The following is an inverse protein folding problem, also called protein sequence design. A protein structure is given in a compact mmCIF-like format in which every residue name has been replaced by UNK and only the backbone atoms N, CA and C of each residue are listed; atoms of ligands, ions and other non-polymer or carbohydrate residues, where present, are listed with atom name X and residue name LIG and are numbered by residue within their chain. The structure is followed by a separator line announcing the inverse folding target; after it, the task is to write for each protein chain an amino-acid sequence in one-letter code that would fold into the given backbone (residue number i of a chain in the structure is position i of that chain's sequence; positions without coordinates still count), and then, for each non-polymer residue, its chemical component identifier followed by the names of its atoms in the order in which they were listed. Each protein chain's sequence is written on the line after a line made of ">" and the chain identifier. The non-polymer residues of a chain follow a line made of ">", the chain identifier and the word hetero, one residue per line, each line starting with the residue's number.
data_IF_097996280820
#
_entry.id   IF_097996280820
#
_cell.length_a   1.000
_cell.length_b   1.000
_cell.length_c   1.000
_cell.angle_alpha   90.00
_cell.angle_beta   90.00
_cell.angle_gamma   90.00
#
_symmetry.space_group_name_H-M   'P 1'
#
loop_
_entity.id
_entity.type
_entity.pdbx_description
1 polymer ?
#
# COMPACT_ATOMS: atom_id res chain seq x y z
N UNK A 1 42.54 3.04 1.43
CA UNK A 1 41.57 3.00 2.05
C UNK A 1 40.47 4.02 2.89
N UNK A 2 41.03 5.60 2.64
CA UNK A 2 40.54 6.42 3.24
C UNK A 2 39.88 7.35 2.30
N UNK A 3 39.50 6.86 1.35
CA UNK A 3 38.52 7.44 -0.18
C UNK A 3 37.32 6.89 0.01
N UNK A 4 37.15 5.48 0.21
CA UNK A 4 35.70 5.16 0.07
C UNK A 4 34.51 5.37 1.10
N UNK A 5 35.15 5.55 2.51
CA UNK A 5 34.75 5.32 4.11
C UNK A 5 33.57 6.90 3.86
N UNK A 6 33.95 7.83 3.12
CA UNK A 6 32.83 8.94 2.88
C UNK A 6 31.71 8.57 1.82
N UNK A 7 31.62 7.19 1.09
CA UNK A 7 30.56 7.11 0.36
C UNK A 7 30.04 6.09 0.99
N UNK A 8 30.08 5.53 2.28
CA UNK A 8 29.13 4.94 2.68
C UNK A 8 29.02 5.86 4.09
N UNK A 9 28.97 6.56 4.46
CA UNK A 9 28.70 7.97 5.26
C UNK A 9 27.69 8.67 4.90
N UNK A 10 27.36 8.94 3.40
CA UNK A 10 26.27 9.17 2.42
C UNK A 10 25.07 8.69 2.39
N UNK A 11 25.15 7.51 2.81
CA UNK A 11 23.90 6.45 2.43
C UNK A 11 23.17 6.12 4.57
N UNK A 12 23.96 6.82 5.04
CA UNK A 12 23.28 5.96 6.32
C UNK A 12 22.48 7.33 7.52
N UNK A 13 22.45 8.60 6.86
CA UNK A 13 22.41 9.88 7.59
C UNK A 13 20.55 10.78 7.11
N UNK A 14 20.28 9.63 6.33
CA UNK A 14 18.83 10.57 6.24
C UNK A 14 17.47 9.61 6.30
N UNK A 15 16.75 9.74 7.28
CA UNK A 15 15.12 9.48 7.82
C UNK A 15 14.71 9.46 6.25
N UNK A 16 14.21 8.74 6.19
CA UNK A 16 13.55 7.77 4.46
C UNK A 16 12.31 7.82 4.84
N UNK A 17 11.01 8.72 4.56
CA UNK A 17 9.62 7.91 4.13
C UNK A 17 9.29 8.12 2.34
N UNK A 18 8.55 7.59 2.01
CA UNK A 18 8.39 6.82 0.95
C UNK A 18 6.91 7.30 0.42
N UNK A 19 6.55 6.19 -1.46
CA UNK A 19 5.98 6.35 -2.53
C UNK A 19 5.68 5.06 -3.25
N UNK A 20 4.55 4.79 -3.87
CA UNK A 20 4.69 3.80 -4.80
C UNK A 20 5.60 3.61 -5.88
N UNK A 21 5.62 2.15 -5.77
CA UNK A 21 6.65 1.62 -6.69
C UNK A 21 6.95 2.21 -8.11
N UNK A 22 5.98 3.66 -8.40
CA UNK A 22 5.73 3.50 -10.00
C UNK A 22 7.45 3.95 -10.83
N UNK A 23 8.48 4.46 -9.82
CA UNK A 23 9.61 5.00 -10.67
C UNK A 23 10.11 3.14 -10.79
N UNK A 24 10.09 2.42 -10.06
CA UNK A 24 10.58 1.23 -10.23
C UNK A 24 9.88 0.36 -11.65
N UNK A 25 8.94 0.82 -12.06
CA UNK A 25 8.12 0.54 -12.75
C UNK A 25 9.12 0.22 -14.52
N UNK A 26 9.73 -0.69 -15.20
CA UNK A 26 10.59 -1.03 -16.33
C UNK A 26 11.56 0.13 -15.77
N UNK A 27 12.28 0.13 -14.66
CA UNK A 27 13.62 1.10 -14.74
C UNK A 27 14.43 0.19 -14.81
N UNK A 28 15.86 0.45 -15.74
CA UNK A 28 17.07 0.32 -15.49
C UNK A 28 17.26 -1.41 -15.82
N UNK A 29 16.32 -2.00 -16.13
CA UNK A 29 16.37 -3.52 -15.94
C UNK A 29 16.71 -4.48 -14.67
N UNK A 30 16.22 -3.57 -13.42
CA UNK A 30 16.73 -4.18 -12.33
C UNK A 30 15.39 -5.32 -12.13
N UNK A 31 16.26 -6.75 -11.17
CA UNK A 31 15.59 -7.38 -10.82
C UNK A 31 14.16 -7.28 -10.47
N UNK A 32 13.97 -6.13 -9.12
CA UNK A 32 13.26 -5.88 -8.70
C UNK A 32 11.80 -5.23 -9.74
N UNK A 33 12.18 -5.10 -10.58
CA UNK A 33 11.00 -4.69 -11.74
C UNK A 33 9.87 -5.92 -12.48
N UNK A 34 10.54 -7.22 -12.48
CA UNK A 34 9.54 -8.41 -12.45
C UNK A 34 8.58 -8.68 -11.17
N UNK A 35 8.93 -7.54 -10.12
CA UNK A 35 7.77 -7.53 -9.14
C UNK A 35 6.42 -7.00 -9.37
N UNK A 36 6.60 -5.95 -10.63
CA UNK A 36 5.57 -5.01 -11.04
C UNK A 36 5.45 -5.61 -11.96
N UNK A 37 6.35 -6.12 -13.04
CA UNK A 37 5.68 -6.79 -14.36
C UNK A 37 6.72 -8.41 -14.47
N UNK A 38 5.70 -9.49 -14.31
CA UNK A 38 6.73 -10.50 -14.42
C UNK A 38 6.96 -10.48 -15.70
N UNK A 39 6.18 -9.57 -17.18
CA UNK A 39 6.37 -10.00 -18.58
C UNK A 39 7.62 -9.05 -18.87
N UNK A 40 8.20 -8.69 -18.15
CA UNK A 40 9.68 -7.68 -18.19
C UNK A 40 10.52 -8.30 -19.12
N UNK A 41 11.26 -8.02 -20.16
CA UNK A 41 12.31 -8.83 -20.01
C UNK A 41 13.97 -8.74 -19.55
N UNK A 42 15.01 -9.63 -19.40
CA UNK A 42 15.90 -8.85 -18.42
C UNK A 42 17.09 -9.46 -19.61
N UNK A 43 18.30 -8.57 -19.23
CA UNK A 43 19.58 -8.50 -19.95
C UNK A 43 20.37 -9.25 -19.31
N UNK A 44 20.39 -9.86 -18.71
CA UNK A 44 21.46 -10.65 -17.51
C UNK A 44 21.02 -12.47 -17.39
N UNK A 45 22.26 -13.04 -17.17
CA UNK A 45 22.13 -14.45 -17.08
C UNK A 45 21.31 -14.81 -15.58
N UNK A 46 21.95 -14.14 -14.77
CA UNK A 46 21.60 -14.21 -13.52
C UNK A 46 22.11 -13.34 -12.50
N UNK A 47 20.83 -13.81 -11.38
CA UNK A 47 20.93 -12.25 -10.44
C UNK A 47 21.00 -13.03 -9.27
N UNK A 48 21.37 -12.25 -7.99
CA UNK A 48 21.39 -12.62 -6.99
C UNK A 48 21.35 -11.42 -6.15
N UNK A 49 19.66 -11.28 -5.29
CA UNK A 49 19.71 -10.15 -4.73
C UNK A 49 20.67 -10.71 -3.44
N UNK A 50 20.70 -8.95 -2.45
CA UNK A 50 21.57 -8.93 -1.45
C UNK A 50 20.66 -9.29 -0.26
N UNK A 51 20.97 -10.09 0.98
CA UNK A 51 19.66 -11.01 1.60
C UNK A 51 19.58 -9.80 2.70
N UNK A 52 17.89 -9.35 2.77
CA UNK A 52 17.54 -8.59 3.60
C UNK A 52 17.89 -6.94 2.92
N UNK A 53 18.85 -6.65 1.79
CA UNK A 53 18.77 -4.87 1.03
C UNK A 53 18.35 -5.07 -0.27
N UNK A 54 18.60 -6.60 -1.02
CA UNK A 54 17.93 -6.58 -2.28
C UNK A 54 16.82 -5.58 -3.15
N UNK A 55 16.26 -5.17 -1.47
CA UNK A 55 14.35 -4.56 -2.29
C UNK A 55 13.87 -4.15 -0.46
N UNK A 56 14.24 -3.22 -0.42
CA UNK A 56 13.50 -1.93 0.68
C UNK A 56 12.42 -1.45 0.21
N UNK A 57 11.63 -1.30 0.70
CA UNK A 57 10.84 -0.10 -0.05
C UNK A 57 9.54 0.01 1.28
N UNK A 58 9.40 1.35 1.54
CA UNK A 58 8.29 2.23 2.52
C UNK A 58 7.52 3.01 1.87
N UNK A 59 6.59 3.06 2.40
CA UNK A 59 5.45 3.67 1.57
C UNK A 59 3.96 4.48 2.86
N UNK A 60 3.77 5.67 3.12
CA UNK A 60 3.37 6.42 3.82
C UNK A 60 2.74 7.36 3.29
N UNK A 61 1.33 7.31 3.62
CA UNK A 61 0.33 8.20 2.71
C UNK A 61 -0.92 9.01 3.24
N UNK A 62 -1.24 9.97 3.28
CA UNK A 62 -2.69 10.30 3.73
C UNK A 62 -3.20 11.29 2.97
N UNK A 63 -4.90 11.18 3.02
CA UNK A 63 -5.33 11.92 1.68
C UNK A 63 -6.00 13.00 2.68
N UNK A 64 -6.88 13.97 2.25
CA UNK A 64 -7.93 15.39 3.05
C UNK A 64 -6.64 16.12 3.97
N UNK A 65 -5.94 16.05 4.45
CA UNK A 65 -4.71 16.62 5.24
C UNK A 65 -3.07 17.09 4.79
N UNK A 66 -2.23 16.87 5.96
CA UNK A 66 -0.91 17.08 6.38
C UNK A 66 -0.43 16.85 7.77
N UNK A 67 0.00 16.40 7.87
CA UNK A 67 0.69 16.21 9.58
C UNK A 67 0.77 17.59 9.97
N UNK A 68 1.52 18.69 9.41
CA UNK A 68 1.72 20.11 9.76
C UNK A 68 0.29 20.57 9.96
N UNK A 69 -0.50 20.37 9.23
CA UNK A 69 -1.86 21.29 9.48
C UNK A 69 -2.49 20.73 10.76
N UNK A 70 -2.45 19.81 11.60
CA UNK A 70 -2.96 19.42 12.79
C UNK A 70 -1.88 19.81 13.81
N UNK A 71 -0.12 19.20 13.45
CA UNK A 71 0.74 19.27 14.57
C UNK A 71 1.55 20.47 14.36
N UNK A 72 1.77 21.67 13.22
CA UNK A 72 2.88 22.09 13.22
C UNK A 72 2.21 24.00 13.89
N UNK A 73 3.49 23.97 13.95
CA UNK A 73 3.43 24.85 15.17
C UNK A 73 3.17 25.98 14.83
N UNK A 74 2.41 26.90 15.31
CA UNK A 74 1.46 28.19 14.52
C UNK A 74 0.76 28.69 15.73
N UNK A 75 -0.01 29.77 16.28
CA UNK A 75 -1.06 30.17 17.18
C UNK A 75 -2.54 30.19 17.13
N UNK A 76 -3.11 29.05 16.46
CA UNK A 76 -4.16 28.32 16.47
C UNK A 76 -3.94 26.86 17.54
N UNK A 77 -5.43 27.03 18.71
CA UNK A 77 -5.77 25.84 18.72
C UNK A 77 -5.85 24.28 18.24
N UNK A 78 -5.63 23.65 18.51
CA UNK A 78 -5.31 22.05 18.14
C UNK A 78 -6.73 22.09 17.93
N UNK A 79 -7.91 22.16 18.52
CA UNK A 79 -9.18 22.36 18.27
C UNK A 79 -9.51 22.48 16.91
N UNK A 80 -9.46 24.00 16.85
CA UNK A 80 -9.58 25.06 15.38
C UNK A 80 -8.78 24.04 14.47
N UNK A 81 -7.70 23.63 14.39
CA UNK A 81 -6.74 22.94 13.58
C UNK A 81 -7.35 21.67 13.57
N UNK A 82 -8.27 20.75 13.88
CA UNK A 82 -8.81 19.75 13.79
C UNK A 82 -10.29 20.18 13.31
N UNK A 83 -11.17 21.33 13.50
CA UNK A 83 -12.19 21.69 12.75
C UNK A 83 -12.26 22.82 11.44
N UNK A 84 -10.99 22.63 11.23
CA UNK A 84 -10.19 23.41 9.90
C UNK A 84 -10.02 22.06 8.62
N UNK A 85 -9.64 21.02 9.33
CA UNK A 85 -9.63 19.91 8.70
C UNK A 85 -10.83 18.84 8.58
N UNK A 86 -11.56 18.94 9.26
CA UNK A 86 -12.42 18.39 9.18
C UNK A 86 -14.02 18.69 8.07
N UNK A 87 -13.77 20.12 8.15
CA UNK A 87 -14.33 20.68 6.65
C UNK A 87 -13.69 20.33 5.15
N UNK A 88 -12.38 20.43 5.48
CA UNK A 88 -11.46 19.94 3.82
C UNK A 88 -11.99 18.25 3.45
N UNK A 89 -11.67 17.34 4.69
CA UNK A 89 -11.59 15.63 4.13
C UNK A 89 -13.11 15.79 3.80
N UNK A 90 -12.86 14.34 3.36
CA UNK A 90 -13.80 13.42 2.38
C UNK A 90 -13.82 12.22 3.08
N UNK A 91 -15.20 11.48 3.48
CA UNK A 91 -15.52 10.13 4.35
C UNK A 91 -14.88 9.43 3.68
N UNK A 92 -13.60 9.15 2.32
CA UNK A 92 -12.97 8.26 1.41
C UNK A 92 -11.74 8.34 1.51
N UNK A 93 -11.48 9.49 2.91
CA UNK A 93 -10.18 10.15 2.87
C UNK A 93 -9.54 9.31 3.97
N UNK A 94 -8.15 8.28 3.67
CA UNK A 94 -7.06 7.10 4.24
C UNK A 94 -5.75 7.95 4.95
N UNK A 95 -5.49 7.10 5.41
CA UNK A 95 -3.95 6.81 5.92
C UNK A 95 -3.63 5.43 5.28
N UNK A 96 -2.77 5.11 4.87
CA UNK A 96 -1.84 3.83 4.09
C UNK A 96 -0.35 3.85 4.51
N UNK A 97 -0.05 2.89 4.91
CA UNK A 97 1.19 2.34 5.21
C UNK A 97 1.59 1.10 4.39
N UNK A 98 2.53 1.01 3.76
CA UNK A 98 2.65 -0.15 2.83
C UNK A 98 4.94 -0.38 3.03
N UNK A 99 5.29 -1.07 3.41
CA UNK A 99 6.29 -1.90 3.31
C UNK A 99 6.51 -2.84 3.12
N UNK A 100 7.84 -3.15 2.34
CA UNK A 100 8.31 -4.43 1.71
C UNK A 100 9.45 -4.88 2.07
N UNK A 101 10.62 -5.71 2.41
CA UNK A 101 11.66 -6.08 2.50
C UNK A 101 12.13 -7.27 1.63
N UNK A 102 12.76 -7.18 0.83
CA UNK A 102 13.01 -8.37 0.34
C UNK A 102 13.73 -9.32 0.90
N UNK A 103 13.89 -10.70 1.73
CA UNK A 103 14.57 -11.46 2.41
C UNK A 103 15.81 -12.45 2.01
N UNK A 104 14.94 -12.36 0.53
CA UNK A 104 15.98 -13.27 -0.44
C UNK A 104 15.08 -13.20 -1.95
N UNK A 105 15.78 -12.87 -2.84
CA UNK A 105 15.55 -12.94 -4.40
C UNK A 105 17.00 -13.70 -5.61
N UNK A 106 16.50 -14.11 -6.34
CA UNK A 106 17.34 -14.65 -7.33
C UNK A 106 16.46 -15.01 -8.65
N UNK A 107 17.47 -14.99 -9.58
CA UNK A 107 16.82 -15.21 -10.83
C UNK A 107 17.62 -16.16 -11.89
N UNK A 108 17.12 -16.28 -12.81
CA UNK A 108 18.67 -17.04 -13.94
C UNK A 108 17.67 -17.51 -15.29
N UNK A 109 18.67 -16.93 -16.12
CA UNK A 109 18.15 -17.68 -17.59
C UNK A 109 18.17 -19.45 -18.00
N UNK A 110 16.97 -19.45 -18.18
CA UNK A 110 16.85 -21.04 -18.25
C UNK A 110 17.21 -21.52 -19.56
N UNK A 111 17.30 -20.70 -20.76
CA UNK A 111 17.17 -20.93 -22.00
C UNK A 111 17.49 -19.04 -22.81
N UNK A 112 17.14 -19.42 -23.92
CA UNK A 112 17.44 -17.97 -24.93
C UNK A 112 16.44 -16.43 -24.48
N UNK A 113 15.21 -17.77 -24.38
CA UNK A 113 13.95 -16.78 -24.40
C UNK A 113 13.56 -17.15 -22.83
N UNK A 114 13.93 -17.96 -22.11
CA UNK A 114 13.10 -17.88 -20.94
C UNK A 114 14.15 -17.60 -19.50
N UNK A 115 13.21 -16.71 -18.90
CA UNK A 115 14.31 -16.50 -17.38
C UNK A 115 12.97 -16.42 -16.09
N UNK A 116 13.46 -17.29 -15.53
CA UNK A 116 13.32 -17.86 -14.39
C UNK A 116 13.45 -16.73 -12.73
N UNK A 117 12.82 -16.51 -12.03
CA UNK A 117 12.66 -15.89 -11.12
C UNK A 117 12.05 -16.32 -9.54
N UNK A 118 12.71 -16.06 -8.26
CA UNK A 118 12.01 -16.58 -7.36
C UNK A 118 12.55 -15.80 -5.84
N UNK A 119 11.92 -15.84 -4.83
CA UNK A 119 12.44 -15.07 -3.74
C UNK A 119 11.25 -15.45 -2.61
N UNK A 120 11.39 -14.68 -1.59
CA UNK A 120 10.79 -14.39 -0.48
C UNK A 120 10.97 -12.95 0.04
N UNK A 121 9.53 -12.21 0.35
CA UNK A 121 10.02 -10.90 0.99
C UNK A 121 8.82 -10.74 1.81
N UNK A 122 9.25 -10.03 3.36
CA UNK A 122 8.14 -9.72 4.03
C UNK A 122 7.23 -8.13 3.89
N UNK A 123 5.73 -8.21 3.87
CA UNK A 123 4.75 -7.09 3.73
C UNK A 123 4.32 -6.57 4.65
N UNK A 124 3.88 -5.30 5.18
CA UNK A 124 3.21 -4.93 5.89
C UNK A 124 2.31 -3.80 4.65
N UNK A 125 1.26 -3.88 4.50
CA UNK A 125 -0.04 -3.77 3.60
C UNK A 125 -0.93 -3.29 5.06
N UNK A 126 -1.31 -1.36 4.96
CA UNK A 126 -2.28 -0.95 6.36
C UNK A 126 -3.00 -0.03 5.26
N UNK A 127 -4.35 -0.20 5.15
CA UNK A 127 -5.25 1.35 4.87
C UNK A 127 -6.26 1.68 6.12
N UNK A 128 -6.27 2.63 6.78
CA UNK A 128 -7.47 2.90 7.09
C UNK A 128 -8.10 4.50 6.74
N UNK A 129 -9.13 4.19 6.68
CA UNK A 129 -10.52 5.25 5.78
C UNK A 129 -10.65 6.37 7.37
N UNK A 130 -10.40 7.51 6.77
CA UNK A 130 -11.08 8.86 8.10
C UNK A 130 -12.10 8.63 8.04
N UNK A 131 -12.86 8.18 9.54
CA UNK A 131 -14.33 8.83 9.56
C UNK A 131 -15.06 9.86 10.22
N UNK A 132 -14.83 10.33 8.97
CA UNK A 132 -15.40 12.32 9.07
C UNK A 132 -16.70 12.13 9.59
N UNK A 133 -17.48 11.73 9.92
CA UNK A 133 -18.82 11.47 11.02
C UNK A 133 -18.64 11.50 12.02
N UNK A 134 -17.96 10.32 12.55
CA UNK A 134 -17.55 10.02 13.71
C UNK A 134 -16.92 11.33 14.62
N UNK A 135 -15.72 11.99 13.69
CA UNK A 135 -15.00 13.12 13.91
C UNK A 135 -15.92 14.26 14.66
N UNK A 136 -17.02 14.54 13.31
CA UNK A 136 -17.87 15.32 13.21
C UNK A 136 -18.76 15.58 14.89
N UNK A 137 -19.47 13.98 14.79
CA UNK A 137 -19.73 14.36 16.71
C UNK A 137 -18.90 14.42 17.58
N UNK A 138 -17.61 13.85 17.17
CA UNK A 138 -16.64 14.04 17.78
C UNK A 138 -16.45 15.45 18.51
N UNK A 139 -16.48 16.12 17.53
CA UNK A 139 -15.68 17.43 17.83
C UNK A 139 -17.10 18.44 18.22
N UNK A 140 -17.92 18.67 17.42
CA UNK A 140 -19.03 19.75 16.74
C UNK A 140 -20.07 19.08 17.96
N UNK A 141 -20.43 17.35 17.90
CA UNK A 141 -21.94 17.38 18.67
C UNK A 141 -22.55 17.14 17.55
N UNK A 142 -23.81 16.67 18.37
CA UNK A 142 -25.00 15.68 17.04
C UNK A 142 -25.97 17.46 17.35
N UNK A 143 -26.46 18.58 18.20
CA UNK A 143 -26.94 19.20 18.40
C UNK A 143 -27.11 19.86 16.96
N UNK A 144 -25.81 20.51 16.44
CA UNK A 144 -25.88 21.33 15.17
C UNK A 144 -26.72 20.19 13.43
N UNK A 145 -26.97 19.07 13.89
CA UNK A 145 -26.45 18.22 12.88
C UNK A 145 -28.15 17.60 13.30
N UNK A 146 -29.28 18.47 13.33
CA UNK A 146 -30.53 17.72 13.32
C UNK A 146 -31.15 17.32 12.14
N UNK A 147 -31.55 16.10 12.75
CA UNK A 147 -31.93 15.02 10.95
C UNK A 147 -30.64 15.12 10.06
N UNK A 148 -29.74 14.79 10.49
CA UNK A 148 -28.74 14.64 9.49
C UNK A 148 -28.26 13.32 10.04
N UNK A 149 -27.32 12.31 8.95
CA UNK A 149 -27.19 10.78 8.81
C UNK A 149 -25.94 10.85 8.44
N UNK A 150 -25.22 10.46 9.60
CA UNK A 150 -24.01 9.80 10.26
C UNK A 150 -23.66 8.21 9.85
N UNK A 151 -23.05 7.99 8.91
CA UNK A 151 -22.89 6.78 8.41
C UNK A 151 -21.50 5.98 9.06
N UNK A 152 -21.91 4.73 9.60
CA UNK A 152 -21.00 3.89 9.98
C UNK A 152 -20.18 3.10 9.03
N UNK A 153 -20.15 3.28 7.78
CA UNK A 153 -19.21 2.79 7.25
C UNK A 153 -18.22 3.05 6.40
N UNK A 154 -17.86 4.40 7.20
CA UNK A 154 -16.49 5.31 7.32
C UNK A 154 -15.79 4.05 8.06
N UNK A 155 -16.14 3.42 9.29
CA UNK A 155 -15.15 2.76 10.03
C UNK A 155 -14.74 1.89 9.25
N UNK A 156 -13.93 1.84 8.39
CA UNK A 156 -13.15 1.05 7.55
C UNK A 156 -11.52 1.02 7.25
N UNK A 157 -11.12 -0.31 7.90
CA UNK A 157 -9.44 -0.71 7.75
C UNK A 157 -8.98 -1.80 7.73
N UNK A 158 -8.36 -1.78 6.91
CA UNK A 158 -7.56 -3.17 6.37
C UNK A 158 -5.62 -3.17 6.71
N UNK A 159 -5.48 -3.86 7.44
CA UNK A 159 -4.35 -4.28 7.70
C UNK A 159 -3.56 -5.70 7.87
N UNK A 160 -2.39 -6.22 6.91
CA UNK A 160 -2.41 -7.30 6.34
C UNK A 160 -0.87 -7.34 6.86
N UNK A 161 -0.20 -8.54 7.62
CA UNK A 161 1.46 -8.57 7.99
C UNK A 161 2.04 -10.42 7.22
N UNK A 162 2.71 -10.05 6.10
CA UNK A 162 2.47 -11.42 5.25
C UNK A 162 3.90 -11.29 4.96
N UNK A 163 4.49 -12.59 5.09
CA UNK A 163 5.69 -13.44 4.26
C UNK A 163 5.11 -13.87 2.93
N UNK A 164 5.82 -13.63 1.68
CA UNK A 164 5.29 -14.13 0.50
C UNK A 164 5.97 -14.38 0.13
N UNK A 165 6.47 -16.08 -0.60
CA UNK A 165 7.25 -16.73 -1.37
C UNK A 165 6.61 -16.87 -2.44
N UNK A 166 7.22 -16.57 -3.36
CA UNK A 166 7.16 -16.52 -5.03
C UNK A 166 8.11 -16.85 -5.76
N UNK A 167 7.60 -17.39 -7.11
CA UNK A 167 8.35 -17.81 -8.36
C UNK A 167 7.38 -17.74 -9.65
N UNK A 168 8.59 -17.01 -10.27
CA UNK A 168 8.20 -16.36 -11.81
C UNK A 168 8.75 -17.04 -13.22
N UNK A 169 8.08 -16.78 -14.24
CA UNK A 169 8.70 -17.02 -15.60
C UNK A 169 8.33 -16.25 -16.33
N UNK A 170 9.19 -15.33 -16.91
CA UNK A 170 9.55 -14.73 -17.96
C UNK A 170 9.75 -15.22 -19.35
N UNK A 171 8.65 -15.02 -20.44
CA UNK A 171 9.37 -15.92 -21.60
C UNK A 171 9.04 -14.74 -22.56
N UNK A 172 10.02 -14.63 -23.45
CA UNK A 172 10.07 -13.95 -25.31
C UNK A 172 9.11 -15.34 -26.01
N UNK A 173 8.00 -14.99 -26.27
CA UNK A 173 7.50 -15.16 -26.98
C UNK A 173 7.54 -15.29 -28.70
N UNK A 174 7.80 -14.33 -28.82
CA UNK A 174 8.60 -13.59 -30.16
C UNK A 174 9.43 -12.56 -29.95
N UNK A 175 9.50 -11.63 -31.07
CA UNK A 175 10.66 -10.58 -30.70
C UNK A 175 10.06 -9.53 -30.88
N UNK A 176 8.37 -9.80 -30.75
CA UNK A 176 7.63 -8.44 -29.91
C UNK A 176 7.05 -8.30 -29.21
N UNK A 177 6.87 -9.81 -28.40
CA UNK A 177 5.98 -10.14 -27.06
C UNK A 177 7.20 -10.82 -26.52
N UNK A 178 6.34 -10.47 -25.20
CA UNK A 178 7.28 -10.82 -23.59
C UNK A 178 6.02 -11.41 -22.71
N UNK A 179 5.74 -12.14 -22.52
CA UNK A 179 4.74 -12.99 -21.63
C UNK A 179 5.61 -13.49 -20.33
N UNK A 180 4.23 -12.94 -19.26
CA UNK A 180 5.42 -13.68 -17.56
C UNK A 180 4.23 -13.60 -16.58
N UNK A 181 4.43 -15.03 -16.21
CA UNK A 181 3.39 -15.68 -14.90
C UNK A 181 4.35 -15.17 -13.59
N UNK A 182 3.48 -15.28 -12.63
CA UNK A 182 4.36 -15.19 -11.00
C UNK A 182 2.95 -16.41 -9.85
N UNK A 183 3.55 -16.87 -9.91
CA UNK A 183 2.93 -17.71 -8.62
C UNK A 183 3.43 -17.26 -7.20
N UNK A 184 2.22 -16.89 -6.22
CA UNK A 184 2.60 -16.86 -4.81
C UNK A 184 1.70 -17.53 -3.73
N UNK A 185 2.74 -17.63 -2.99
CA UNK A 185 2.20 -17.91 -1.48
C UNK A 185 2.21 -17.24 -0.45
N UNK A 186 1.31 -17.03 -0.11
CA UNK A 186 1.00 -15.82 1.01
C UNK A 186 0.98 -16.81 2.44
N UNK A 187 1.75 -16.30 3.43
CA UNK A 187 1.79 -16.60 4.92
C UNK A 187 1.41 -15.77 5.56
N UNK A 188 0.52 -15.54 6.11
CA UNK A 188 0.03 -14.16 7.18
C UNK A 188 0.27 -14.42 8.61
N UNK A 189 1.12 -13.71 8.92
CA UNK A 189 1.54 -13.35 10.77
C UNK A 189 0.36 -12.59 11.50
N UNK A 190 -0.05 -11.49 10.64
CA UNK A 190 -1.33 -11.07 11.01
C UNK A 190 -1.96 -10.51 9.75
N UNK A 191 -3.48 -10.64 10.33
CA UNK A 191 -4.58 -9.62 9.71
C UNK A 191 -5.54 -9.07 10.66
N UNK A 192 -6.01 -7.77 10.06
CA UNK A 192 -7.35 -7.44 11.31
C UNK A 192 -8.05 -6.45 10.06
N UNK A 193 -8.97 -6.74 9.62
CA UNK A 193 -10.23 -6.09 8.90
C UNK A 193 -11.86 -5.58 9.46
N UNK A 194 -11.93 -4.32 8.71
CA UNK A 194 -13.41 -4.34 9.32
C UNK A 194 -13.85 -3.30 7.73
N UNK A 195 -14.53 -4.14 6.52
CA UNK A 195 -14.61 -3.40 5.40
C UNK A 195 -15.84 -3.09 4.86
N UNK A 196 -16.86 -4.08 5.66
CA UNK A 196 -18.39 -4.17 5.31
C UNK A 196 -18.91 -3.85 5.97
N UNK A 197 -18.86 -2.62 6.97
CA UNK A 197 -19.41 -2.14 7.60
C UNK A 197 -21.06 -0.95 7.07
N UNK A 198 -22.22 -1.25 8.20
CA UNK A 198 -23.57 -0.29 7.94
C UNK A 198 -23.97 -0.16 8.73
N UNK A 199 -24.78 0.89 8.70
CA UNK A 199 -26.04 1.17 9.85
C UNK A 199 -25.46 3.06 9.48
N UNK A 200 -26.07 3.47 10.68
CA UNK A 200 -26.77 5.40 10.75
C UNK A 200 -26.42 5.45 12.07
N UNK A 201 -26.37 6.95 12.81
CA UNK A 201 -27.00 7.54 13.49
C UNK A 201 -27.51 8.62 13.33
N UNK A 202 -28.48 8.91 14.05
CA UNK A 202 -29.17 10.06 13.75
C UNK A 202 -30.15 11.16 14.75
N UNK A 203 -29.65 12.17 14.99
CA UNK A 203 -30.51 12.67 15.90
C UNK A 203 -31.74 13.76 15.60
N UNK A 204 -32.78 12.93 15.79
CA UNK A 204 -33.90 13.78 15.44
C UNK A 204 -34.83 14.98 16.72
N UNK A 205 -35.87 16.12 16.88
CA UNK A 205 -36.18 16.92 17.85
C UNK A 205 -37.50 15.96 17.88
N UNK A 206 -37.31 15.48 19.33
CA UNK A 206 -38.63 14.76 19.62
C UNK A 206 -39.87 15.32 20.35
N UNK A 207 -40.54 15.08 20.83
CA UNK A 207 -41.76 15.66 21.85
C UNK A 207 -41.01 16.78 23.01
N UNK A 208 -41.64 17.19 23.44
CA UNK A 208 -41.20 18.64 24.69
C UNK A 208 -39.71 18.61 23.88
N UNK A 209 -39.11 19.08 23.29
CA UNK A 209 -37.79 19.67 23.12
C UNK A 209 -36.48 18.41 23.43
N UNK A 210 -37.34 17.21 23.45
CA UNK A 210 -35.94 16.14 23.92
C UNK A 210 -35.41 15.95 22.61
N UNK A 211 -34.06 15.51 22.78
CA UNK A 211 -33.60 15.00 21.13
C UNK A 211 -33.66 13.66 21.17
N UNK A 212 -34.20 12.98 20.12
CA UNK A 212 -34.48 11.64 19.89
C UNK A 212 -33.10 11.24 19.21
N UNK A 213 -31.92 9.89 19.81
CA UNK A 213 -31.00 9.47 19.26
C UNK A 213 -31.38 8.17 18.62
N UNK A 214 -31.08 7.56 17.36
CA UNK A 214 -31.29 6.54 16.70
C UNK A 214 -29.89 6.00 15.88
N UNK A 215 -29.91 4.74 16.58
CA UNK A 215 -28.69 4.14 15.92
C UNK A 215 -29.40 3.25 14.86
N UNK A 216 -29.44 2.92 13.64
CA UNK A 216 -30.40 2.19 12.71
C UNK A 216 -29.66 1.43 11.60
N UNK A 217 -29.76 0.00 11.87
CA UNK A 217 -29.58 -0.70 10.80
C UNK A 217 -27.76 -0.96 11.23
N UNK A 218 -27.49 -0.80 12.24
CA UNK A 218 -26.03 -1.30 12.59
C UNK A 218 -25.64 -2.76 12.58
N UNK A 219 -24.91 -2.66 11.52
CA UNK A 219 -24.19 -4.44 10.88
C UNK A 219 -22.60 -3.69 10.89
N UNK A 220 -22.27 -4.40 11.78
CA UNK A 220 -20.40 -3.95 11.59
C UNK A 220 -19.51 -5.29 11.52
N UNK A 221 -18.64 -6.11 11.42
CA UNK A 221 -18.02 -6.82 11.24
C UNK A 221 -16.38 -6.88 11.66
N UNK A 222 -15.83 -6.98 12.72
CA UNK A 222 -14.51 -6.66 12.80
C UNK A 222 -13.48 -7.86 12.87
N UNK A 223 -12.99 -8.19 11.94
CA UNK A 223 -11.99 -9.47 11.80
C UNK A 223 -11.01 -9.45 12.56
N UNK A 224 -10.20 -10.59 12.91
CA UNK A 224 -8.46 -10.39 12.88
C UNK A 224 -8.33 -12.26 13.03
N UNK A 225 -7.02 -12.32 12.79
CA UNK A 225 -6.22 -13.29 12.94
C UNK A 225 -4.96 -13.23 13.39
N UNK A 226 -4.17 -13.62 14.25
CA UNK A 226 -2.60 -13.69 14.21
C UNK A 226 -2.63 -12.39 15.52
N UNK A 227 -3.52 -11.46 15.93
CA UNK A 227 -3.30 -10.62 16.78
C UNK A 227 -3.65 -11.13 18.12
N UNK A 228 -4.90 -12.00 18.64
CA UNK A 228 -5.08 -12.52 19.74
C UNK A 228 -5.06 -13.83 19.81
N UNK A 229 -4.69 -14.33 20.84
CA UNK A 229 -4.49 -15.82 21.05
C UNK A 229 -5.35 -16.01 22.39
N UNK A 230 -6.31 -17.10 22.80
CA UNK A 230 -6.44 -17.18 24.56
C UNK A 230 -6.89 -15.92 25.14
N UNK A 231 -7.53 -15.30 24.09
CA UNK A 231 -8.10 -13.50 24.57
C UNK A 231 -6.94 -12.79 24.88
N UNK A 232 -5.82 -12.76 24.88
CA UNK A 232 -4.50 -11.53 24.96
C UNK A 232 -4.16 -11.37 24.09
N UNK A 233 -3.47 -10.62 23.71
CA UNK A 233 -2.92 -10.06 22.67
C UNK A 233 -1.38 -10.53 22.53
N UNK A 234 -1.10 -11.02 21.66
CA UNK A 234 0.47 -11.91 21.24
C UNK A 234 1.13 -10.46 21.22
N UNK A 235 2.20 -10.47 22.16
CA UNK A 235 3.16 -9.72 22.16
C UNK A 235 4.82 -9.72 21.61
N UNK A 236 4.70 -11.19 20.65
CA UNK A 236 6.31 -11.88 21.16
C UNK A 236 6.16 -11.47 19.27
N UNK A 237 6.82 -10.63 19.23
CA UNK A 237 7.45 -10.58 17.43
C UNK A 237 8.31 -11.84 17.32
N UNK A 238 9.00 -12.96 17.87
CA UNK A 238 9.36 -13.69 17.29
C UNK A 238 8.52 -14.71 16.86
N UNK A 239 7.04 -14.89 17.17
CA UNK A 239 5.78 -15.53 17.17
C UNK A 239 5.35 -14.81 15.61
N UNK A 240 4.67 -13.47 15.38
CA UNK A 240 4.66 -13.16 14.08
C UNK A 240 5.96 -13.19 13.26
N UNK A 241 7.18 -13.12 13.62
CA UNK A 241 8.05 -13.84 12.24
C UNK A 241 7.99 -15.14 11.79
N UNK A 242 7.82 -15.89 12.82
CA UNK A 242 7.57 -17.42 12.98
C UNK A 242 6.29 -17.62 11.52
N UNK A 243 5.58 -17.13 11.94
CA UNK A 243 3.84 -16.94 10.89
C UNK A 243 4.44 -16.47 9.47
N UNK A 244 5.19 -15.48 9.40
CA UNK A 244 5.39 -15.45 7.68
C UNK A 244 6.24 -16.54 7.20
N UNK A 245 6.69 -17.75 7.89
CA UNK A 245 7.70 -18.76 7.33
C UNK A 245 6.61 -20.05 6.83
N UNK A 246 5.40 -19.62 6.21
CA UNK A 246 4.62 -20.80 6.35
C UNK A 246 4.20 -21.39 7.36
N UNK A 247 3.82 -20.72 8.70
CA UNK A 247 3.43 -21.00 9.99
C UNK A 247 2.01 -20.23 10.17
N UNK A 248 1.97 -19.23 9.17
CA UNK A 248 0.78 -18.59 9.38
C UNK A 248 -0.19 -19.16 8.86
N UNK A 249 -1.74 -18.30 8.32
CA UNK A 249 -2.64 -18.37 7.63
C UNK A 249 -2.25 -18.55 6.41
N UNK A 250 -2.59 -19.60 5.72
CA UNK A 250 -2.08 -19.88 4.10
C UNK A 250 -3.00 -19.48 3.06
N UNK A 251 -2.53 -18.40 2.13
CA UNK A 251 -3.19 -18.03 0.65
C UNK A 251 -2.17 -18.37 -0.22
N UNK A 252 -2.57 -18.30 -1.40
CA UNK A 252 -2.46 -18.14 -2.57
C UNK A 252 -2.79 -16.87 -3.87
N UNK A 253 -2.02 -16.94 -4.50
CA UNK A 253 -2.12 -15.61 -5.55
C UNK A 253 -1.58 -15.88 -6.93
N UNK A 254 -1.73 -15.13 -7.39
CA UNK A 254 -1.04 -14.90 -9.33
C UNK A 254 -0.75 -14.07 -10.13
N UNK A 255 -0.21 -13.43 -10.53
CA UNK A 255 0.65 -12.01 -11.05
C UNK A 255 1.08 -12.44 -12.49
N UNK A 256 0.40 -11.63 -13.54
CA UNK A 256 0.86 -11.79 -14.79
C UNK A 256 1.18 -10.88 -15.16
N UNK A 257 1.87 -10.42 -16.82
CA UNK A 257 2.58 -9.48 -17.41
C UNK A 257 2.98 -9.74 -18.32
N UNK A 258 2.76 -8.51 -18.99
CA UNK A 258 3.09 -8.78 -20.52
C UNK A 258 4.23 -7.42 -20.92
N UNK A 259 4.86 -7.67 -22.01
CA UNK A 259 5.94 -6.51 -22.72
C UNK A 259 5.24 -6.77 -24.51
N UNK A 260 4.94 -5.36 -25.07
CA UNK A 260 4.74 -5.53 -26.46
C UNK A 260 5.80 -4.69 -27.32
N UNK A 261 6.35 -4.73 -28.51
CA UNK A 261 7.28 -4.09 -29.51
C UNK A 261 6.21 -3.52 -30.11
N UNK A 262 5.47 -2.71 -30.30
CA UNK A 262 5.03 -1.99 -30.98
C UNK A 262 5.75 -2.01 -32.61
N UNK A 263 7.19 -1.08 -32.37
CA UNK A 263 8.09 -0.90 -32.83
C UNK A 263 9.29 -1.31 -32.06
N UNK A 264 10.86 -0.83 -33.25
CA UNK A 264 11.58 -1.06 -32.07
C UNK A 264 11.74 0.02 -30.94
N UNK A 265 11.11 1.14 -31.37
CA UNK A 265 11.21 2.53 -30.39
C UNK A 265 9.95 2.38 -29.11
N UNK A 266 9.09 1.91 -29.89
CA UNK A 266 7.75 2.15 -29.34
C UNK A 266 6.98 0.74 -28.23
N UNK A 267 7.29 0.74 -27.16
CA UNK A 267 6.64 -0.45 -26.15
C UNK A 267 5.71 -0.10 -25.30
N UNK A 268 4.79 -1.07 -25.37
CA UNK A 268 3.56 -1.24 -24.67
C UNK A 268 3.97 -2.25 -23.19
N UNK A 269 3.66 -1.97 -22.09
CA UNK A 269 3.26 -2.68 -21.14
C UNK A 269 2.17 -3.40 -20.08
N UNK A 270 2.24 -4.32 -19.33
CA UNK A 270 0.83 -4.49 -18.87
C UNK A 270 1.19 -5.34 -17.58
N UNK A 271 0.60 -5.06 -16.52
CA UNK A 271 0.37 -6.16 -15.36
C UNK A 271 -0.74 -6.28 -14.59
N UNK A 272 -1.27 -7.38 -14.21
CA UNK A 272 -2.33 -7.75 -13.08
C UNK A 272 -1.33 -8.28 -11.96
N UNK A 273 -1.36 -7.56 -10.68
CA UNK A 273 -0.57 -8.45 -9.63
C UNK A 273 -1.73 -8.61 -8.40
N UNK A 274 -1.06 -9.60 -7.72
CA UNK A 274 -2.12 -9.76 -6.56
C UNK A 274 -3.17 -10.71 -6.72
N UNK A 275 -3.66 -10.87 -7.56
CA UNK A 275 -5.04 -11.70 -7.86
C UNK A 275 -5.19 -13.46 -6.79
N UNK A 276 -5.28 -12.75 -5.88
CA UNK A 276 -5.54 -13.95 -4.81
C UNK A 276 -6.45 -13.38 -2.92
N UNK A 277 -5.72 -14.53 -2.50
CA UNK A 277 -6.18 -14.52 -1.36
C UNK A 277 -5.53 -14.99 0.22
N UNK A 278 -6.05 -14.73 1.29
CA UNK A 278 -5.71 -15.54 2.62
C UNK A 278 -6.23 -16.50 3.16
N UNK A 279 -6.72 -17.58 3.55
CA UNK A 279 -7.39 -18.07 4.09
C UNK A 279 -7.21 -18.15 5.58
N UNK A 280 -7.99 -17.12 6.62
CA UNK A 280 -7.33 -17.05 8.16
C UNK A 280 -8.38 -18.72 8.55
N UNK A 281 -7.43 -19.35 9.53
CA UNK A 281 -8.06 -20.18 10.34
C UNK A 281 -7.93 -20.02 11.83
N UNK A 282 -6.59 -19.59 12.17
CA UNK A 282 -5.79 -19.89 13.12
C UNK A 282 -5.69 -18.51 14.06
N UNK A 283 -6.01 -18.68 15.22
CA UNK A 283 -5.81 -17.26 16.09
C UNK A 283 -6.97 -16.42 15.73
N UNK A 284 -7.64 -16.19 15.42
CA UNK A 284 -9.24 -16.00 14.79
C UNK A 284 -10.00 -15.36 16.07
N UNK A 285 -10.22 -13.88 16.11
CA UNK A 285 -11.74 -13.16 17.28
C UNK A 285 -11.97 -12.02 15.96
N UNK A 286 -13.43 -12.66 15.71
CA UNK A 286 -14.57 -11.53 15.09
C UNK A 286 -15.55 -11.28 15.76
N UNK A 287 -15.85 -10.03 16.11
CA UNK A 287 -16.59 -9.28 16.29
C UNK A 287 -17.74 -8.69 15.49
N UNK A 288 -19.49 -9.37 15.68
CA UNK A 288 -20.27 -8.67 14.39
C UNK A 288 -21.27 -8.35 15.75
N UNK A 289 -21.44 -6.76 15.35
CA UNK A 289 -22.78 -5.79 15.98
C UNK A 289 -23.60 -5.95 15.04
N UNK A 290 -24.70 -6.30 15.52
CA UNK A 290 -25.68 -6.03 14.85
C UNK A 290 -26.93 -5.25 15.58
N UNK A 291 -27.97 -4.61 15.17
CA UNK A 291 -29.89 -4.07 15.77
C UNK A 291 -29.64 -2.75 15.17
N UNK A 292 -30.87 -2.27 16.16
CA UNK A 292 -30.92 -0.62 16.27
C UNK A 292 -31.32 0.05 17.38
N UNK A 293 -30.96 1.03 17.89
CA UNK A 293 -31.09 1.26 18.94
C UNK A 293 -32.02 2.95 18.85
N UNK A 294 -32.92 3.24 19.75
CA UNK A 294 -33.61 4.28 20.08
C UNK A 294 -33.19 4.78 21.30
N UNK A 295 -32.73 6.10 21.57
CA UNK A 295 -32.77 6.83 22.95
C UNK A 295 -33.41 7.96 22.81
N UNK A 296 -34.58 8.11 23.38
CA UNK A 296 -35.53 9.23 23.52
C UNK A 296 -35.28 10.11 25.15
N UNK A 297 -34.59 9.83 25.99
CA UNK A 297 -34.06 10.48 26.68
C UNK A 297 -34.96 9.82 28.18
N UNK A 298 -34.32 9.84 29.62
CA UNK A 298 -34.29 9.45 30.58
C UNK A 298 -35.74 10.28 31.50
N UNK A 299 -36.55 9.43 31.85
CA UNK A 299 -37.34 9.99 32.68
C UNK A 299 -36.80 9.78 33.95
N UNK A 300 -36.63 10.77 35.08
CA UNK A 300 -36.19 11.18 36.43
C UNK A 300 -37.70 10.50 37.41
N UNK A 301 -37.53 9.36 38.33
CA UNK A 301 -38.41 9.36 38.79
C UNK A 301 -38.02 10.05 40.51
N UNK A 302 -38.47 10.70 40.97
CA UNK A 302 -38.33 11.46 42.03
C UNK A 302 -37.59 10.83 43.70
N UNK A 303 -38.83 9.21 43.48
CA UNK A 303 -38.80 8.74 44.26
C UNK A 303 -37.24 7.78 44.74
N UNK A 304 -36.99 7.41 43.56
CA UNK A 304 -35.64 6.62 43.84
C UNK A 304 -34.46 7.10 43.31
N UNK A 305 -33.92 7.72 44.72
CA UNK A 305 -32.44 7.68 45.10
C UNK A 305 -31.54 6.81 44.39
N UNK A 306 -31.57 5.60 44.01
CA UNK A 306 -30.89 4.00 43.60
C UNK A 306 -30.86 3.95 43.16
N UNK A 307 -31.31 4.44 41.99
CA UNK A 307 -31.93 3.62 40.36
C UNK A 307 -30.79 4.45 39.73
N UNK A 308 -30.07 3.16 39.05
CA UNK A 308 -28.97 3.58 38.18
C UNK A 308 -29.04 3.31 36.90
N UNK A 309 -29.75 4.61 36.15
CA UNK A 309 -30.59 5.40 34.94
C UNK A 309 -29.24 4.67 33.60
N UNK A 310 -28.38 4.83 33.91
CA UNK A 310 -27.25 4.74 33.27
C UNK A 310 -26.65 3.12 32.53
N UNK A 311 -27.30 2.30 33.94
CA UNK A 311 -27.16 0.39 33.89
C UNK A 311 -28.00 0.59 33.18
N UNK A 312 -29.76 0.89 33.24
CA UNK A 312 -30.91 0.51 32.34
C UNK A 312 -30.52 1.03 30.81
N UNK A 313 -29.97 2.35 30.59
CA UNK A 313 -29.80 2.50 28.90
C UNK A 313 -28.46 1.66 28.77
N UNK A 314 -27.79 1.40 29.41
CA UNK A 314 -26.55 -0.22 28.87
C UNK A 314 -27.25 -1.50 28.71
N UNK A 315 -28.11 -1.83 28.96
CA UNK A 315 -28.65 -2.98 29.03
C UNK A 315 -29.59 -3.02 28.32
N UNK A 316 -30.70 -1.92 27.87
CA UNK A 316 -31.11 -1.58 26.54
C UNK A 316 -30.91 -1.29 25.67
N UNK A 317 -29.96 -1.06 25.63
CA UNK A 317 -28.70 -1.04 23.98
C UNK A 317 -27.96 -2.61 24.09
N UNK A 318 -27.82 -2.79 24.87
CA UNK A 318 -26.87 -4.01 24.76
C UNK A 318 -28.05 -5.69 24.81
N UNK A 319 -29.55 -5.50 24.65
CA UNK A 319 -30.82 -6.27 24.29
C UNK A 319 -30.74 -5.96 23.10
N UNK A 320 -30.50 -4.60 22.44
CA UNK A 320 -31.13 -4.51 21.21
C UNK A 320 -30.54 -4.62 20.31
N UNK A 321 -28.82 -3.99 20.62
CA UNK A 321 -27.73 -3.83 19.72
C UNK A 321 -26.63 -4.84 20.12
N UNK A 322 -26.80 -6.33 19.35
CA UNK A 322 -26.12 -7.31 19.78
C UNK A 322 -24.73 -7.45 19.13
N UNK A 323 -24.18 -7.88 20.24
CA UNK A 323 -22.71 -7.94 19.60
C UNK A 323 -22.02 -9.36 20.14
N UNK A 324 -21.63 -9.82 19.01
CA UNK A 324 -21.36 -11.30 19.17
C UNK A 324 -19.82 -11.62 19.14
N UNK A 325 -18.83 -11.99 19.83
CA UNK A 325 -17.77 -12.69 19.43
C UNK A 325 -17.59 -13.73 18.77
N UNK A 326 -17.08 -14.87 17.88
CA UNK A 326 -16.67 -15.88 17.12
C UNK A 326 -15.33 -15.92 16.82
N UNK A 327 -15.11 -17.45 16.45
CA UNK A 327 -13.31 -17.58 15.41
C UNK A 327 -14.15 -18.40 14.09
N UNK A 328 -15.06 -18.02 13.78
CA UNK A 328 -15.12 -18.49 12.56
C UNK A 328 -14.35 -18.09 11.46
N UNK A 329 -13.55 -19.09 10.82
CA UNK A 329 -12.93 -18.72 9.59
C UNK A 329 -13.26 -18.30 8.33
N UNK A 330 -12.07 -17.18 7.89
CA UNK A 330 -12.73 -16.40 6.85
C UNK A 330 -11.76 -16.19 5.85
N UNK A 331 -11.84 -15.21 4.61
CA UNK A 331 -11.02 -15.56 3.51
C UNK A 331 -11.16 -13.43 3.60
N UNK A 332 -9.59 -13.55 3.67
CA UNK A 332 -9.23 -12.03 2.91
C UNK A 332 -8.79 -11.62 1.55
N UNK A 333 -8.98 -11.21 0.54
CA UNK A 333 -9.01 -10.89 -0.70
C UNK A 333 -8.04 -10.19 -0.79
N UNK A 334 -6.53 -10.19 -1.39
CA UNK A 334 -5.22 -9.20 -1.55
C UNK A 334 -6.14 -8.34 -2.49
N UNK A 335 -5.69 -7.03 -2.49
CA UNK A 335 -5.65 -5.60 -3.03
C UNK A 335 -4.59 -5.96 -4.70
N UNK A 336 -5.67 -6.38 -5.45
CA UNK A 336 -5.56 -6.46 -6.67
C UNK A 336 -4.43 -5.00 -7.48
N UNK A 337 -3.75 -4.86 -7.99
CA UNK A 337 -3.11 -4.09 -9.02
C UNK A 337 -2.48 -4.30 -10.18
N UNK A 338 -3.05 -3.00 -10.51
CA UNK A 338 -3.34 -3.35 -12.14
C UNK A 338 -2.28 -2.11 -12.55
N UNK A 339 -1.26 -2.02 -13.65
CA UNK A 339 -0.22 -1.56 -14.37
C UNK A 339 -0.13 -1.61 -15.77
N UNK A 340 -0.33 -0.44 -16.55
CA UNK A 340 -0.23 -0.45 -18.04
C UNK A 340 0.46 0.70 -18.24
N UNK A 341 1.69 0.96 -19.50
CA UNK A 341 2.18 1.86 -19.84
C UNK A 341 2.79 1.82 -21.17
N UNK A 342 3.00 2.72 -21.63
CA UNK A 342 3.59 3.42 -23.23
C UNK A 342 5.27 3.74 -22.93
N UNK A 343 6.15 3.40 -23.56
CA UNK A 343 7.61 4.10 -23.74
C UNK A 343 7.76 4.19 -24.93
N UNK A 344 8.51 5.33 -25.37
CA UNK A 344 9.02 5.49 -26.58
C UNK A 344 10.64 5.74 -26.20
N UNK A 345 11.60 5.05 -27.03
CA UNK A 345 12.89 5.09 -26.62
C UNK A 345 13.26 5.80 -28.09
N UNK A 346 14.68 6.44 -27.56
CA UNK A 346 15.07 7.31 -28.79
C UNK A 346 16.60 7.57 -28.38
N UNK A 347 17.57 8.35 -29.02
CA UNK A 347 19.54 8.28 -29.28
C UNK A 347 20.04 7.22 -28.90
N UNK A 348 20.10 6.68 -30.25
CA UNK A 348 20.51 5.32 -30.50
C UNK A 348 22.36 5.56 -30.50
N UNK A 349 22.70 5.03 -29.50
CA UNK A 349 24.11 4.38 -29.40
C UNK A 349 24.90 3.84 -30.17
N UNK A 350 25.45 4.19 -31.13
CA UNK A 350 26.17 3.64 -32.01
C UNK A 350 27.42 3.19 -31.63
N UNK A 351 27.55 1.69 -32.23
CA UNK A 351 29.20 1.16 -31.85
C UNK A 351 30.33 1.82 -32.35
N UNK A 352 31.24 1.98 -31.89
CA UNK A 352 32.24 2.66 -32.24
C UNK A 352 33.23 1.95 -33.54
N UNK A 353 33.17 0.92 -33.41
CA UNK A 353 33.07 -0.33 -34.55
C UNK A 353 32.03 -0.74 -35.23
N UNK A 354 32.33 0.04 -36.91
CA UNK A 354 31.27 -0.16 -37.88
C UNK A 354 31.54 -1.39 -38.62
N UNK A 355 31.63 -2.52 -38.07
CA UNK A 355 31.82 -3.98 -38.32
C UNK A 355 31.08 -4.93 -37.61
N UNK A 356 30.79 -4.55 -36.40
CA UNK A 356 30.03 -5.88 -35.53
C UNK A 356 28.96 -5.45 -35.87
N UNK A 357 28.27 -6.88 -36.30
CA UNK A 357 26.77 -6.78 -36.85
C UNK A 357 26.10 -7.73 -35.37
N UNK A 358 26.64 -7.72 -34.51
CA UNK A 358 26.23 -8.47 -33.18
C UNK A 358 26.03 -7.58 -32.42
N UNK A 359 25.67 -6.48 -32.53
CA UNK A 359 25.77 -5.05 -31.95
C UNK A 359 24.11 -5.21 -32.18
N UNK A 360 23.63 -5.03 -30.44
CA UNK A 360 22.16 -4.65 -30.08
C UNK A 360 22.37 -3.40 -30.26
N UNK A 361 21.04 -2.48 -31.31
CA UNK A 361 21.16 -1.00 -30.82
C UNK A 361 20.61 -0.81 -29.78
N UNK A 362 21.30 0.14 -29.03
CA UNK A 362 20.66 0.74 -27.47
C UNK A 362 20.29 1.76 -27.55
N UNK A 363 19.38 2.68 -26.96
CA UNK A 363 18.44 3.68 -26.45
C UNK A 363 19.35 3.87 -25.59
N UNK A 364 19.20 5.36 -25.62
CA UNK A 364 20.15 6.47 -24.45
C UNK A 364 18.63 6.85 -23.64
N UNK A 365 17.95 7.27 -24.60
CA UNK A 365 16.67 8.09 -23.68
C UNK A 365 15.54 7.18 -24.35
N UNK A 366 14.59 7.16 -22.85
CA UNK A 366 13.24 7.19 -23.27
C UNK A 366 12.26 8.04 -22.60
N UNK A 367 11.24 8.57 -22.93
CA UNK A 367 9.93 8.45 -22.40
C UNK A 367 8.92 7.94 -22.17
N UNK A 368 7.52 8.20 -21.25
CA UNK A 368 6.59 7.91 -21.26
C UNK A 368 5.44 8.12 -20.25
N UNK A 369 4.07 7.01 -20.43
CA UNK A 369 3.55 7.32 -19.72
C UNK A 369 2.89 5.95 -18.92
N UNK A 370 2.72 5.95 -17.76
CA UNK A 370 2.29 4.72 -16.47
C UNK A 370 1.02 5.16 -16.47
N UNK A 371 -0.03 4.17 -16.17
CA UNK A 371 -0.65 4.09 -15.57
C UNK A 371 -0.93 3.22 -14.25
N UNK A 372 -1.53 3.29 -12.69
CA UNK A 372 -1.78 2.67 -11.88
C UNK A 372 -2.79 2.60 -11.54
N UNK A 373 -3.71 1.43 -11.10
CA UNK A 373 -4.90 1.51 -9.93
C UNK A 373 -4.50 0.02 -9.43
N UNK A 374 -5.23 0.15 -8.00
CA UNK A 374 -5.21 -0.53 -7.22
C UNK A 374 -7.11 -0.46 -6.51
N UNK A 375 -7.06 -1.92 -5.92
CA UNK A 375 -8.76 -2.18 -5.81
C UNK A 375 -8.54 -1.83 -4.01
N UNK A 376 -8.76 -1.15 -3.91
CA UNK A 376 -9.28 -0.70 -2.24
C UNK A 376 -10.50 -0.96 -1.89
N UNK A 377 -10.80 -1.26 -0.32
CA UNK A 377 -11.88 -1.91 0.28
C UNK A 377 -13.15 -0.62 -0.03
N UNK A 378 -12.95 0.68 -0.27
CA UNK A 378 -14.29 1.96 -0.04
C UNK A 378 -14.19 2.52 -1.39
N UNK A 379 -13.12 2.20 -2.18
CA UNK A 379 -12.58 3.42 -2.85
C UNK A 379 -11.47 2.45 -4.24
N UNK A 380 -11.18 2.39 -5.17
CA UNK A 380 -9.92 2.53 -5.81
C UNK A 380 -8.96 3.47 -5.79
N UNK A 381 -7.96 3.28 -5.82
CA UNK A 381 -6.71 4.10 -5.90
C UNK A 381 -6.21 3.88 -7.44
N UNK A 382 -5.86 5.45 -7.81
CA UNK A 382 -5.43 5.42 -9.19
C UNK A 382 -4.16 6.11 -9.32
N UNK A 383 -3.03 6.31 -10.04
CA UNK A 383 -2.09 7.23 -10.39
C UNK A 383 -1.44 7.43 -12.14
N UNK A 384 -1.34 8.23 -12.40
CA UNK A 384 -0.99 8.70 -13.85
C UNK A 384 0.60 9.40 -13.69
N UNK A 385 1.70 8.71 -14.18
CA UNK A 385 2.88 8.95 -13.87
C UNK A 385 3.66 9.23 -15.34
N UNK A 386 3.66 10.65 -15.86
CA UNK A 386 5.06 10.80 -16.64
C UNK A 386 6.13 10.71 -16.54
N UNK A 387 6.88 9.78 -17.08
CA UNK A 387 8.00 9.73 -17.05
C UNK A 387 9.73 10.07 -18.16
N UNK A 388 10.65 10.37 -17.67
CA UNK A 388 12.08 10.40 -18.91
C UNK A 388 12.64 9.47 -17.59
N UNK A 389 13.33 8.25 -18.75
CA UNK A 389 14.64 7.79 -18.47
C UNK A 389 15.70 8.14 -19.21
N UNK A 390 17.09 8.15 -18.63
CA UNK A 390 18.27 8.51 -19.46
C UNK A 390 19.24 7.60 -18.88
N UNK A 391 19.67 7.01 -19.77
CA UNK A 391 20.90 6.01 -19.36
C UNK A 391 22.16 6.36 -19.80
N UNK A 392 22.52 6.88 -19.04
CA UNK A 392 24.53 7.35 -19.29
C UNK A 392 25.73 6.47 -19.79
N UNK A 393 25.15 5.31 -19.32
CA UNK A 393 26.41 4.38 -19.75
C UNK A 393 25.16 2.94 -19.18
N UNK A 394 26.09 1.87 -20.29
CA UNK A 394 25.23 0.59 -19.46
C UNK A 394 25.49 0.16 -18.76
N UNK A 395 25.72 1.02 -17.49
CA UNK A 395 25.76 0.46 -15.69
C UNK A 395 25.14 2.00 -15.16
N UNK A 396 24.76 3.15 -15.57
CA UNK A 396 24.40 4.23 -14.95
C UNK A 396 22.88 4.78 -15.59
N UNK A 397 22.06 4.53 -15.12
CA UNK A 397 21.04 5.07 -15.44
C UNK A 397 20.35 6.24 -14.50
N UNK A 398 19.35 6.89 -14.97
CA UNK A 398 18.39 7.97 -14.08
C UNK A 398 17.20 7.91 -14.91
N UNK A 399 15.94 8.25 -13.90
CA UNK A 399 14.69 8.33 -14.27
C UNK A 399 13.83 9.51 -13.78
N UNK A 400 12.99 10.51 -14.11
CA UNK A 400 12.14 11.52 -13.58
C UNK A 400 11.04 10.90 -13.95
N UNK A 401 10.53 11.08 -13.03
CA UNK A 401 8.76 11.05 -12.63
C UNK A 401 8.37 11.97 -12.21
N UNK A 402 6.85 12.47 -13.13
CA UNK A 402 5.59 12.70 -12.61
C UNK A 402 4.52 12.66 -12.74
N UNK A 403 4.22 12.59 -11.29
CA UNK A 403 2.77 11.92 -10.51
C UNK A 403 1.47 12.46 -10.06
N UNK A 404 0.29 11.83 -10.84
CA UNK A 404 -0.72 12.74 -10.69
C UNK A 404 -1.47 11.75 -9.47
N UNK A 405 -2.04 11.42 -8.41
CA UNK A 405 -2.29 11.06 -7.80
C UNK A 405 -3.08 11.17 -6.85
N UNK A 406 -4.05 10.51 -6.11
CA UNK A 406 -4.89 10.56 -4.62
C UNK A 406 -4.29 11.51 -3.72
N UNK A 407 -3.03 11.52 -3.68
CA UNK A 407 -2.64 12.62 -2.30
C UNK A 407 -1.83 14.13 -3.18
N UNK A 408 -1.56 14.26 -4.44
CA UNK A 408 -0.96 15.46 -4.69
C UNK A 408 -1.04 15.50 -6.65
N UNK A 409 -1.35 16.17 -6.77
CA UNK A 409 -1.26 16.76 -8.23
C UNK A 409 0.72 17.64 -8.78
N UNK A 410 1.09 17.07 -7.89
CA UNK A 410 2.57 17.81 -7.88
C UNK A 410 3.88 16.82 -7.26
N UNK A 411 3.48 15.77 -7.71
CA UNK A 411 4.68 14.50 -6.86
C UNK A 411 5.21 14.24 -8.24
N UNK A 412 7.20 14.98 -7.53
CA UNK A 412 8.04 14.84 -8.95
C UNK A 412 9.47 13.56 -8.59
N UNK A 413 9.47 12.61 -8.59
CA UNK A 413 10.25 11.16 -8.41
C UNK A 413 11.50 10.99 -9.04
N UNK A 414 12.39 10.88 -8.58
CA UNK A 414 13.77 10.80 -8.58
C UNK A 414 14.20 9.32 -8.21
N UNK A 415 14.43 8.18 -9.70
CA UNK A 415 15.41 6.99 -9.61
C UNK A 415 16.82 6.97 -10.35
N UNK A 416 17.60 6.36 -9.67
CA UNK A 416 18.56 6.11 -9.99
C UNK A 416 19.68 4.94 -9.82
N UNK A 417 20.04 4.31 -10.30
CA UNK A 417 20.85 2.64 -10.71
C UNK A 417 21.86 2.99 -11.37
N UNK A 418 22.97 2.35 -10.46
CA UNK A 418 24.12 1.99 -10.71
C UNK A 418 24.74 0.86 -10.77
N UNK A 419 26.03 0.17 -11.61
CA UNK A 419 26.38 -0.95 -11.13
C UNK A 419 27.67 -0.67 -11.47
N UNK A 420 28.73 -1.61 -10.22
CA UNK A 420 30.22 -1.32 -10.31
C UNK A 420 30.15 -2.77 -10.27
N UNK A 421 31.28 -3.23 -11.30
CA UNK A 421 31.74 -4.55 -11.46
C UNK A 421 30.15 -5.37 -11.45
N UNK A 422 29.90 -5.99 -10.92
CA UNK A 422 28.62 -7.23 -10.40
C UNK A 422 27.42 -6.60 -9.51
N UNK A 423 28.03 -5.87 -8.75
CA UNK A 423 27.47 -5.15 -7.66
C UNK A 423 26.38 -3.99 -8.31
N UNK A 424 24.89 -4.09 -8.00
CA UNK A 424 24.09 -3.04 -8.92
C UNK A 424 23.49 -2.60 -7.60
N UNK A 425 23.30 -1.45 -7.90
CA UNK A 425 22.86 -0.71 -6.49
C UNK A 425 21.49 0.66 -7.31
N UNK A 426 20.46 0.76 -6.27
CA UNK A 426 19.69 1.58 -6.69
C UNK A 426 19.03 2.23 -5.59
N UNK A 427 18.61 3.60 -6.38
CA UNK A 427 17.39 4.66 -5.19
C UNK A 427 16.86 5.00 -5.82
N UNK A 428 15.59 4.96 -4.94
CA UNK A 428 14.47 5.60 -5.82
C UNK A 428 13.88 6.71 -4.75
N UNK A 429 13.48 7.85 -4.98
CA UNK A 429 12.95 8.65 -4.08
C UNK A 429 11.47 9.14 -4.82
N UNK A 430 10.39 9.35 -4.09
CA UNK A 430 9.10 10.30 -4.58
C UNK A 430 9.00 11.36 -4.01
N UNK A 431 8.37 12.32 -4.74
CA UNK A 431 7.63 13.57 -4.06
C UNK A 431 8.79 14.37 -3.15
N UNK A 432 10.39 14.34 -3.81
CA UNK A 432 11.21 15.41 -3.97
C UNK A 432 11.06 16.47 -3.16
N UNK A 433 10.12 17.10 -3.94
CA UNK A 433 10.08 18.70 -3.80
C UNK A 433 9.43 18.84 -2.12
N UNK A 434 9.05 17.79 -1.41
CA UNK A 434 8.50 17.90 -0.48
C UNK A 434 9.21 17.49 1.28
N UNK A 435 10.44 16.49 0.40
CA UNK A 435 11.88 16.56 1.68
C UNK A 435 12.24 17.46 2.49
N UNK A 436 11.90 18.93 2.23
CA UNK A 436 12.28 20.10 2.65
C UNK A 436 11.26 20.52 3.86
N UNK A 437 9.86 20.25 3.67
CA UNK A 437 8.81 20.07 5.04
C UNK A 437 8.15 18.56 4.91
N UNK A 438 8.52 17.67 5.75
CA UNK A 438 8.08 16.45 5.66
C UNK A 438 6.79 16.55 6.05
N UNK A 439 6.31 17.29 6.89
CA UNK A 439 5.31 17.67 8.16
C UNK A 439 3.87 17.85 7.19
N UNK A 440 4.01 18.50 5.79
CA UNK A 440 3.66 19.18 4.87
C UNK A 440 3.26 17.91 4.12
N UNK A 441 3.76 17.22 3.63
CA UNK A 441 3.65 16.31 2.36
C UNK A 441 2.47 15.31 2.89
N UNK A 442 1.79 15.18 2.20
CA UNK A 442 0.91 14.15 2.22
C UNK A 442 1.05 12.81 1.60
N UNK A 443 1.93 12.21 0.91
CA UNK A 443 2.90 11.38 0.49
C UNK A 443 4.39 11.42 0.45
N UNK A 444 4.68 10.53 1.22
CA UNK A 444 6.46 10.28 0.65
C UNK A 444 6.31 8.72 0.45
N UNK A 445 7.65 8.40 -0.46
CA UNK A 445 7.76 6.97 -1.25
C UNK A 445 9.74 7.04 -0.66
N UNK A 446 10.08 5.70 -0.59
CA UNK A 446 11.59 5.32 -0.64
C UNK A 446 11.96 3.95 -0.90
N UNK A 447 12.81 3.88 -2.25
CA UNK A 447 12.97 2.42 -2.42
C UNK A 447 14.69 2.59 -2.52
N UNK A 448 15.10 1.19 -2.03
CA UNK A 448 16.34 0.89 -2.65
C UNK A 448 16.85 -0.50 -2.51
N UNK A 449 17.62 -0.94 -3.18
CA UNK A 449 18.23 -2.32 -3.48
C UNK A 449 19.81 -2.24 -3.43
N UNK A 450 20.35 -3.58 -3.49
CA UNK A 450 21.74 -4.20 -4.12
C UNK A 450 21.06 -5.47 -4.27
N UNK A 451 21.87 -5.60 -5.46
CA UNK A 451 22.16 -6.89 -6.36
C UNK A 451 23.55 -7.08 -6.68
N UNK A 452 23.62 -8.41 -6.68
CA UNK A 452 24.58 -9.17 -7.53
C UNK A 452 24.26 -9.62 -9.30
N UNK A 453 24.67 -9.00 -9.82
CA UNK A 453 23.62 -9.16 -11.66
C UNK A 453 24.88 -9.83 -12.55
N UNK A 454 24.83 -11.01 -12.96
CA UNK A 454 25.40 -11.79 -14.21
C UNK A 454 25.11 -11.34 -15.42
N UNK A 455 26.18 -11.51 -16.40
CA UNK A 455 25.68 -11.21 -17.72
C UNK A 455 26.07 -12.72 -18.41
#
# INVERSE_FOLDING_TARGET
>A
MRRYTWILVFFIGLDSFSQNKQILYDFAGLPQTLLLNPGLETNYQFHIGMPLLSGVSSELGITGFSVSEIFGVNSNSITDKVATVLKNIDSSDYLKINSQIEVFSAGFRFDEKTYISFGFYHELDAIGYIPKDFLTLATDGNAAYLNSMFSLSQLSYKLDVLGVIHAGVTRKMSDQLTLGGRFKIYSSALNAESTSNSGSFTTNLGNNNIYVHRLDNINTNFRTSGLIKNNEFINDSNTYLKNTFLRGNLGVGLDFGLTYLITSQLQFSGSILDVGFVNHKTNIKNTVTKGSFTFEGIEFEYDDANRNYWNEIELAFKEQVLSKDNNDSYVSWRPTKLNAAIKYSFGEKRSKYCYDTTFKEFYTDAFGAQLYAVFRPLREQFALTGFYEKSFSNKLHAKVTYTIDDYSYYNIGLGVSAQIWKINFYRLLDNIASLSDISSANNISLQFGFNFIFN
#
